data_IF_291360750723
#
_entry.id   IF_291360750723
#
_cell.length_a   1.000
_cell.length_b   1.000
_cell.length_c   1.000
_cell.angle_alpha   90.00
_cell.angle_beta   90.00
_cell.angle_gamma   90.00
#
_symmetry.space_group_name_H-M   'P 1'
#
loop_
_entity.id
_entity.type
_entity.pdbx_description
1 polymer ?
#
# COMPACT_ATOMS: atom_id res chain seq x y z
N UNK A 1 40.86 41.45 20.90
CA UNK A 1 42.75 41.67 20.85
C UNK A 1 43.13 41.02 22.50
N UNK A 2 43.21 39.69 22.18
CA UNK A 2 44.23 39.47 23.24
C UNK A 2 45.64 38.70 23.08
N UNK A 3 46.43 39.62 23.22
CA UNK A 3 48.38 38.86 22.57
C UNK A 3 48.15 37.93 24.45
N UNK A 4 48.80 36.79 23.53
CA UNK A 4 49.68 35.73 23.91
C UNK A 4 51.11 36.01 23.95
N UNK A 5 51.63 35.62 24.52
CA UNK A 5 52.67 35.74 24.69
C UNK A 5 53.74 34.36 24.31
N UNK A 6 54.31 34.24 23.34
CA UNK A 6 55.15 32.87 23.31
C UNK A 6 56.33 32.62 24.02
N UNK A 7 56.81 32.19 25.17
CA UNK A 7 57.35 31.87 25.49
C UNK A 7 58.36 30.29 24.89
N UNK A 8 59.61 30.36 24.47
CA UNK A 8 60.11 28.85 23.22
C UNK A 8 60.13 27.67 24.48
N UNK A 9 60.06 27.07 23.40
CA UNK A 9 60.62 25.48 24.14
C UNK A 9 60.70 24.57 22.61
N UNK A 10 62.15 24.46 22.88
CA UNK A 10 62.15 23.28 21.33
C UNK A 10 61.53 22.27 21.34
N UNK A 11 61.01 21.96 20.17
CA UNK A 11 60.05 20.33 19.70
C UNK A 11 61.46 18.94 20.70
N UNK A 12 60.77 18.29 21.70
CA UNK A 12 61.06 17.05 21.63
C UNK A 12 60.47 16.12 20.75
N UNK A 13 61.31 15.72 20.24
CA UNK A 13 61.14 14.66 18.84
C UNK A 13 60.70 13.45 19.31
N UNK A 14 59.39 13.06 19.30
CA UNK A 14 58.80 11.85 19.94
C UNK A 14 59.36 10.85 19.28
N UNK A 15 60.12 9.41 19.61
CA UNK A 15 60.19 8.14 19.06
C UNK A 15 59.49 7.25 18.13
N UNK A 16 59.81 7.00 16.92
CA UNK A 16 58.46 6.42 16.91
C UNK A 16 57.64 5.01 17.10
N UNK A 17 58.19 5.07 18.47
CA UNK A 17 57.74 3.68 19.51
C UNK A 17 57.13 4.44 20.21
N UNK A 18 56.90 5.60 21.08
CA UNK A 18 55.89 6.28 21.48
C UNK A 18 54.75 6.79 20.60
N UNK A 19 54.71 7.10 19.40
CA UNK A 19 53.28 7.01 18.45
C UNK A 19 52.68 5.94 18.16
N UNK A 20 53.30 4.87 18.30
CA UNK A 20 52.37 4.06 18.48
C UNK A 20 52.26 3.55 19.68
N UNK A 21 52.00 3.59 21.15
CA UNK A 21 51.29 3.78 21.93
C UNK A 21 49.96 4.54 22.16
N UNK A 22 50.12 5.58 21.34
CA UNK A 22 48.89 6.33 22.11
C UNK A 22 48.32 6.40 20.90
N UNK A 23 47.99 5.89 19.51
CA UNK A 23 47.28 5.62 18.74
C UNK A 23 46.32 4.14 19.09
N UNK A 24 46.59 3.17 20.23
CA UNK A 24 46.24 1.65 20.71
C UNK A 24 44.86 2.22 21.25
N UNK A 25 44.87 3.40 21.73
CA UNK A 25 43.55 3.68 22.46
C UNK A 25 42.12 4.24 22.04
N UNK A 26 42.87 4.63 20.69
CA UNK A 26 40.62 5.08 19.83
C UNK A 26 40.40 3.75 19.30
N UNK A 27 40.09 3.08 19.29
CA UNK A 27 39.94 1.82 18.96
C UNK A 27 39.15 1.11 19.68
N UNK A 28 38.21 1.59 20.25
CA UNK A 28 37.50 0.96 21.30
C UNK A 28 35.55 1.65 21.20
N UNK A 29 35.05 1.69 20.34
CA UNK A 29 33.77 2.96 19.91
C UNK A 29 33.71 2.41 18.55
N UNK A 30 33.41 1.30 17.67
CA UNK A 30 32.84 1.07 16.81
C UNK A 30 31.27 0.32 17.29
N UNK A 31 30.62 1.41 18.00
CA UNK A 31 29.14 1.37 18.18
C UNK A 31 28.68 0.62 16.57
N UNK A 32 28.52 -0.90 16.81
CA UNK A 32 28.11 -1.41 15.18
C UNK A 32 26.16 -1.23 15.77
N UNK A 33 25.82 0.57 15.28
CA UNK A 33 24.34 0.30 15.10
C UNK A 33 24.03 -0.53 14.25
N UNK A 34 23.94 -1.67 15.02
CA UNK A 34 23.17 -2.69 13.89
C UNK A 34 21.95 -1.94 13.40
N UNK A 35 21.85 -1.86 12.62
CA UNK A 35 20.59 -1.35 11.95
C UNK A 35 19.65 -2.94 12.27
N UNK A 36 18.91 -2.87 12.80
CA UNK A 36 17.46 -3.55 13.22
C UNK A 36 16.51 -3.59 11.71
N UNK A 37 17.05 -4.45 11.08
CA UNK A 37 16.62 -4.51 9.59
C UNK A 37 15.24 -4.77 10.02
N UNK A 38 13.86 -4.01 9.34
CA UNK A 38 12.52 -4.12 9.85
C UNK A 38 12.10 -5.53 10.02
N UNK A 39 11.14 -5.74 10.85
CA UNK A 39 10.86 -6.75 11.00
C UNK A 39 9.69 -7.13 9.69
N UNK A 40 9.59 -8.04 9.28
CA UNK A 40 8.57 -8.64 8.29
C UNK A 40 8.68 -8.68 7.04
N UNK A 41 7.55 -8.15 5.60
CA UNK A 41 8.44 -8.33 4.28
C UNK A 41 9.22 -6.96 4.05
N UNK A 42 9.65 -7.30 2.54
CA UNK A 42 10.15 -6.16 2.54
C UNK A 42 9.92 -6.17 0.57
N UNK A 43 9.77 -5.15 0.30
CA UNK A 43 9.10 -4.46 -1.02
C UNK A 43 9.63 -3.11 -1.14
N UNK A 44 9.69 -2.98 -2.87
CA UNK A 44 10.31 -1.90 -3.42
C UNK A 44 9.80 -0.81 -2.65
N UNK A 45 10.92 0.43 -3.06
CA UNK A 45 10.12 1.55 -2.91
C UNK A 45 9.04 2.27 -3.52
N UNK A 46 7.58 2.96 -3.33
CA UNK A 46 6.88 3.79 -4.20
C UNK A 46 6.98 3.97 -5.15
N UNK A 47 6.56 3.81 -6.48
CA UNK A 47 6.62 4.30 -7.80
C UNK A 47 7.30 5.81 -7.75
N UNK A 48 7.93 6.31 -8.18
CA UNK A 48 8.70 7.66 -8.64
C UNK A 48 7.02 8.19 -9.44
N UNK A 49 6.45 7.78 -9.97
CA UNK A 49 5.28 8.07 -10.90
C UNK A 49 4.24 8.32 -10.57
N UNK A 50 3.78 7.75 -8.52
CA UNK A 50 3.26 8.29 -8.00
C UNK A 50 3.42 10.13 -7.71
N UNK A 51 4.61 10.15 -7.81
CA UNK A 51 5.08 11.98 -7.60
C UNK A 51 4.34 13.16 -8.60
N UNK A 52 3.96 12.38 -9.46
CA UNK A 52 3.71 13.29 -10.70
C UNK A 52 2.07 13.69 -10.66
N UNK A 53 1.49 12.81 -10.11
CA UNK A 53 -0.27 13.44 -9.47
C UNK A 53 -0.58 13.57 -7.76
N UNK A 54 -0.81 15.00 -7.33
CA UNK A 54 -0.85 15.05 -5.77
C UNK A 54 -1.63 14.47 -4.96
N UNK A 55 -1.12 13.46 -4.51
CA UNK A 55 -2.14 12.61 -3.02
C UNK A 55 -2.92 13.21 -2.71
N UNK A 56 -2.99 14.56 -2.43
CA UNK A 56 -4.29 15.60 -1.74
C UNK A 56 -5.53 15.10 -2.63
N UNK A 57 -5.15 15.38 -4.25
CA UNK A 57 -5.92 16.06 -5.24
C UNK A 57 -6.99 14.18 -5.26
N UNK A 58 -5.90 13.56 -5.07
CA UNK A 58 -6.46 11.82 -5.71
C UNK A 58 -7.65 11.42 -4.29
N UNK A 59 -6.77 11.68 -3.11
CA UNK A 59 -7.99 11.94 -2.00
C UNK A 59 -8.95 12.35 -2.01
N UNK A 60 -9.27 13.56 -2.34
CA UNK A 60 -9.99 14.41 -2.63
C UNK A 60 -10.71 13.46 -3.45
N UNK A 61 -10.66 13.92 -4.57
CA UNK A 61 -11.46 12.58 -5.47
C UNK A 61 -12.17 11.62 -5.33
N UNK A 62 -11.18 10.82 -4.59
CA UNK A 62 -11.74 9.30 -3.94
C UNK A 62 -12.19 9.56 -3.08
N UNK A 63 -12.56 10.72 -2.33
CA UNK A 63 -13.50 10.88 -1.09
C UNK A 63 -15.00 11.79 -1.80
N UNK A 64 -15.20 12.28 -3.20
CA UNK A 64 -15.90 12.35 -3.49
C UNK A 64 -17.33 11.54 -4.60
N UNK A 65 -16.15 10.25 -5.28
CA UNK A 65 -16.35 9.14 -5.81
C UNK A 65 -16.94 8.25 -4.38
N UNK A 66 -16.53 7.85 -3.43
CA UNK A 66 -17.13 7.11 -1.92
C UNK A 66 -17.89 7.75 -1.45
N UNK A 67 -18.18 9.17 -1.29
CA UNK A 67 -19.31 9.36 -0.89
C UNK A 67 -20.88 9.40 -2.12
N UNK A 68 -20.92 9.57 -3.30
CA UNK A 68 -21.19 9.24 -4.26
C UNK A 68 -22.05 7.70 -4.94
N UNK A 69 -20.83 7.07 -4.26
CA UNK A 69 -20.97 5.66 -4.44
C UNK A 69 -22.32 4.83 -3.11
N UNK A 70 -21.76 5.85 -1.90
CA UNK A 70 -22.44 5.28 -0.61
C UNK A 70 -23.58 6.10 -0.87
N UNK A 71 -24.07 7.12 -1.54
CA UNK A 71 -25.33 7.83 -1.73
C UNK A 71 -26.21 6.89 -3.06
N UNK A 72 -25.81 6.30 -3.77
CA UNK A 72 -26.63 5.72 -4.94
C UNK A 72 -26.87 4.17 -3.87
N UNK A 73 -25.72 3.39 -3.45
CA UNK A 73 -26.10 2.57 -2.66
C UNK A 73 -27.24 2.94 -1.49
N UNK A 74 -27.23 3.81 -0.58
CA UNK A 74 -28.68 4.23 -0.29
C UNK A 74 -29.78 4.38 -0.67
N UNK A 75 -29.74 4.99 -1.83
CA UNK A 75 -31.04 4.95 -2.59
C UNK A 75 -31.66 3.97 -3.04
N UNK A 76 -31.05 3.32 -3.25
CA UNK A 76 -31.34 1.29 -3.56
C UNK A 76 -31.39 0.99 -2.45
N UNK A 77 -31.83 0.93 -1.27
CA UNK A 77 -31.74 0.33 -0.61
C UNK A 77 -30.37 -0.74 0.41
N UNK A 78 -29.37 -0.94 -0.59
CA UNK A 78 -28.05 -1.50 -0.72
C UNK A 78 -26.82 -1.42 0.47
N UNK A 79 -27.26 -0.05 0.95
CA UNK A 79 -26.23 0.55 1.94
C UNK A 79 -26.34 -0.40 3.35
N UNK A 80 -25.31 -1.10 3.97
CA UNK A 80 -25.58 -1.92 4.74
C UNK A 80 -25.75 -0.68 6.22
N UNK A 81 -26.55 -1.11 7.06
CA UNK A 81 -26.79 0.02 7.91
C UNK A 81 -25.67 -0.48 9.42
N UNK A 82 -24.97 0.78 10.36
CA UNK A 82 -23.96 1.08 11.00
C UNK A 82 -24.55 -0.38 12.00
N UNK A 83 -25.17 -0.75 12.53
CA UNK A 83 -25.42 -1.76 13.95
C UNK A 83 -25.57 -3.26 12.57
N UNK A 84 -25.47 -2.83 11.35
CA UNK A 84 -25.17 -4.57 10.69
C UNK A 84 -24.80 -5.68 11.14
N UNK A 85 -24.39 -6.52 11.41
CA UNK A 85 -23.53 -7.71 12.19
C UNK A 85 -22.03 -7.52 10.99
N UNK A 86 -22.23 -7.58 10.25
CA UNK A 86 -20.96 -7.71 8.88
C UNK A 86 -20.26 -6.41 9.01
N UNK A 87 -21.17 -5.43 8.90
CA UNK A 87 -20.43 -3.54 9.17
C UNK A 87 -19.56 -3.26 10.10
N UNK A 88 -20.22 -4.34 11.50
CA UNK A 88 -19.18 -4.21 12.75
C UNK A 88 -18.29 -5.12 12.83
N UNK A 89 -18.40 -6.26 11.98
CA UNK A 89 -17.61 -7.08 11.81
C UNK A 89 -16.22 -6.56 11.03
N UNK A 90 -16.82 -5.86 9.77
CA UNK A 90 -15.75 -5.40 8.94
C UNK A 90 -15.04 -4.49 9.72
N UNK A 91 -15.46 -2.91 10.74
CA UNK A 91 -15.15 -2.64 11.35
C UNK A 91 -13.97 -2.70 11.92
N UNK A 92 -14.11 -3.71 13.19
CA UNK A 92 -13.62 -4.20 14.01
C UNK A 92 -12.48 -4.71 14.04
N UNK A 93 -12.21 -5.78 12.35
CA UNK A 93 -10.83 -5.65 11.34
C UNK A 93 -10.13 -4.75 10.80
N UNK A 94 -11.03 -3.72 10.79
CA UNK A 94 -10.21 -2.55 10.16
C UNK A 94 -9.53 -2.38 11.42
N UNK A 95 -10.03 -1.38 12.65
CA UNK A 95 -9.42 -1.09 13.79
C UNK A 95 -8.16 -1.56 14.25
N UNK A 96 -8.03 -2.88 14.09
CA UNK A 96 -6.76 -4.17 14.34
C UNK A 96 -5.80 -3.85 13.48
N UNK A 97 -6.04 -3.24 11.93
CA UNK A 97 -5.54 -3.44 10.74
C UNK A 97 -4.94 -2.18 10.57
N UNK A 98 -5.49 -0.49 10.65
CA UNK A 98 -5.49 0.23 10.43
C UNK A 98 -3.79 0.67 11.08
N UNK A 99 -3.51 0.61 12.60
CA UNK A 99 -2.79 1.31 13.23
C UNK A 99 -1.18 1.10 12.56
N UNK A 100 -1.21 -0.58 12.06
CA UNK A 100 -0.13 -0.69 11.42
C UNK A 100 0.41 -0.22 10.03
N UNK A 101 -0.78 0.44 9.49
CA UNK A 101 -0.50 1.29 8.16
C UNK A 101 0.37 1.99 8.20
N UNK A 102 0.14 3.19 9.44
CA UNK A 102 1.38 4.35 9.48
C UNK A 102 2.68 3.96 8.98
N UNK A 103 3.50 2.72 9.10
CA UNK A 103 4.82 2.55 8.82
C UNK A 103 4.84 2.53 7.46
N UNK A 104 3.56 2.09 6.73
CA UNK A 104 4.35 2.10 5.50
C UNK A 104 3.87 3.48 4.43
N UNK A 105 2.69 4.03 5.29
CA UNK A 105 2.72 5.41 4.27
C UNK A 105 1.98 6.02 6.06
N UNK A 106 2.96 7.13 6.00
CA UNK A 106 2.68 8.37 7.18
C UNK A 106 1.62 9.15 6.96
N UNK A 107 1.09 9.77 5.84
CA UNK A 107 -0.51 10.61 5.49
C UNK A 107 -1.23 9.54 5.75
N UNK A 108 -1.28 7.98 6.03
CA UNK A 108 -2.85 6.83 6.36
C UNK A 108 -3.06 7.95 7.75
N UNK A 109 -2.26 8.08 8.93
CA UNK A 109 -2.64 9.17 10.25
C UNK A 109 -3.75 9.99 10.04
N UNK A 110 -3.48 10.37 8.59
CA UNK A 110 -4.48 11.86 8.78
C UNK A 110 -5.76 11.40 7.72
N UNK A 111 -5.74 10.27 7.48
CA UNK A 111 -6.89 9.31 6.73
C UNK A 111 -8.26 9.52 7.61
N UNK A 112 -9.29 10.02 7.13
CA UNK A 112 -10.66 9.53 7.74
C UNK A 112 -10.91 8.20 6.73
N UNK A 113 -10.26 6.99 7.52
CA UNK A 113 -10.97 5.89 7.77
C UNK A 113 -12.36 5.69 7.87
N UNK A 114 -13.26 5.19 6.41
CA UNK A 114 -14.40 4.66 6.51
C UNK A 114 -14.89 3.16 6.16
N UNK A 115 -15.82 2.33 6.58
CA UNK A 115 -15.61 1.34 6.53
C UNK A 115 -17.28 0.99 6.12
N UNK A 116 -17.64 0.82 4.57
CA UNK A 116 -18.94 0.09 4.61
C UNK A 116 -19.37 -1.07 3.89
N UNK A 117 -20.29 -1.85 4.02
CA UNK A 117 -21.16 -2.95 3.31
C UNK A 117 -21.66 -2.33 2.31
N UNK A 118 -21.45 -2.79 0.82
CA UNK A 118 -22.77 -2.74 -0.24
C UNK A 118 -23.60 -3.92 -0.44
N UNK A 119 -24.58 -4.25 -0.05
CA UNK A 119 -25.48 -5.04 -0.54
C UNK A 119 -25.68 -5.78 -2.23
N UNK A 120 -24.93 -6.30 -2.28
CA UNK A 120 -24.40 -6.66 -3.89
C UNK A 120 -24.30 -8.22 -3.98
N UNK A 121 -24.37 -9.09 -4.86
CA UNK A 121 -24.11 -10.46 -5.14
C UNK A 121 -22.26 -10.34 -5.56
N UNK A 122 -21.84 -9.18 -5.82
CA UNK A 122 -20.53 -9.41 -6.82
C UNK A 122 -19.35 -9.68 -5.86
N UNK A 123 -18.72 -10.48 -5.63
CA UNK A 123 -17.44 -10.88 -5.36
C UNK A 123 -16.64 -9.55 -5.56
N UNK A 124 -16.45 -8.46 -4.65
CA UNK A 124 -15.87 -7.80 -4.39
C UNK A 124 -15.78 -6.77 -3.62
N UNK A 125 -14.63 -6.17 -3.30
CA UNK A 125 -13.72 -5.43 -2.33
C UNK A 125 -12.83 -3.91 -2.61
N UNK A 126 -12.75 -3.13 -1.93
CA UNK A 126 -11.73 -1.98 -2.50
C UNK A 126 -11.44 -1.12 -1.37
N UNK A 127 -10.41 -0.33 -1.71
CA UNK A 127 -9.96 0.57 -0.92
C UNK A 127 -9.62 2.00 -1.51
N UNK A 128 -9.79 2.82 -1.56
CA UNK A 128 -9.93 3.93 -2.28
C UNK A 128 -8.96 4.76 -1.40
N UNK A 129 -7.89 5.86 -1.85
CA UNK A 129 -7.02 6.89 -1.76
C UNK A 129 -7.56 7.01 -0.45
N UNK A 130 -6.97 8.15 0.56
CA UNK A 130 -8.00 8.44 1.79
C UNK A 130 -8.70 7.65 2.97
N UNK A 131 -8.66 5.92 2.77
CA UNK A 131 -8.79 4.84 3.53
C UNK A 131 -10.48 4.70 3.16
N UNK A 132 -10.79 4.86 2.35
CA UNK A 132 -12.41 4.59 1.70
C UNK A 132 -12.17 3.31 1.66
N UNK A 133 -13.22 2.80 2.80
CA UNK A 133 -13.42 0.99 2.36
C UNK A 133 -14.31 0.66 1.67
N UNK A 134 -14.41 -0.17 0.91
CA UNK A 134 -16.23 -0.65 0.87
C UNK A 134 -15.95 -2.65 0.65
N UNK A 135 -16.69 -3.32 1.27
CA UNK A 135 -16.40 -4.82 0.94
C UNK A 135 -18.29 -4.97 0.13
N UNK A 136 -18.32 -5.64 -1.21
CA UNK A 136 -20.06 -6.04 -1.27
C UNK A 136 -20.13 -7.66 -0.30
N UNK A 137 -21.41 -7.58 -0.17
CA UNK A 137 -21.85 -8.72 0.92
C UNK A 137 -21.62 -10.05 -0.06
N UNK A 138 -21.45 -10.23 -1.43
CA UNK A 138 -20.99 -11.35 -2.26
C UNK A 138 -19.40 -11.97 -2.60
N UNK A 139 -18.91 -10.72 -1.86
CA UNK A 139 -17.54 -12.05 -1.59
C UNK A 139 -17.41 -12.61 0.37
N UNK A 140 -18.50 -11.29 0.80
CA UNK A 140 -17.92 -12.40 1.96
C UNK A 140 -19.04 -13.94 2.10
N UNK A 141 -20.56 -13.54 1.41
CA UNK A 141 -21.23 -14.73 1.33
C UNK A 141 -20.80 -16.03 0.21
N UNK A 142 -20.39 -15.74 -0.94
CA UNK A 142 -20.09 -16.36 -1.82
C UNK A 142 -19.17 -17.37 -1.35
N UNK A 143 -17.69 -16.57 -0.96
CA UNK A 143 -16.66 -17.28 -0.66
C UNK A 143 -16.63 -17.69 0.96
N UNK A 144 -17.30 -16.95 1.64
CA UNK A 144 -17.43 -18.04 2.87
C UNK A 144 -16.54 -18.08 3.79
N UNK A 145 -15.87 -16.17 3.54
CA UNK A 145 -15.18 -16.14 4.08
C UNK A 145 -14.88 -15.66 5.72
N UNK A 146 -13.96 -16.41 6.70
CA UNK A 146 -13.80 -16.09 8.05
C UNK A 146 -13.30 -15.10 8.41
N UNK A 147 -12.93 -14.78 9.24
CA UNK A 147 -12.35 -13.31 9.97
C UNK A 147 -10.66 -13.46 9.29
N UNK A 148 -9.76 -14.14 9.77
CA UNK A 148 -8.82 -13.94 8.89
C UNK A 148 -8.49 -13.53 7.36
N UNK A 149 -9.30 -14.71 6.60
CA UNK A 149 -9.80 -13.94 5.19
C UNK A 149 -10.08 -13.02 4.90
N UNK A 150 -10.76 -12.08 5.58
CA UNK A 150 -11.63 -10.82 5.61
C UNK A 150 -10.44 -10.15 6.23
N UNK A 151 -9.27 -10.36 7.07
CA UNK A 151 -8.47 -9.65 7.22
C UNK A 151 -7.36 -9.47 6.02
N UNK A 152 -7.09 -10.84 5.31
CA UNK A 152 -6.50 -10.69 4.13
C UNK A 152 -6.70 -9.88 2.84
N UNK A 153 -7.67 -9.96 3.02
CA UNK A 153 -8.87 -8.99 1.71
C UNK A 153 -8.66 -7.44 2.17
N UNK A 154 -8.85 -7.34 3.49
CA UNK A 154 -8.65 -5.60 3.90
C UNK A 154 -7.47 -5.16 3.90
N UNK A 155 -6.34 -5.89 4.19
CA UNK A 155 -4.91 -5.88 4.30
C UNK A 155 -4.77 -5.59 3.03
N UNK A 156 -4.81 -6.21 1.95
CA UNK A 156 -4.74 -6.22 0.33
C UNK A 156 -5.43 -4.74 0.20
N UNK A 157 -6.66 -4.46 -0.08
CA UNK A 157 -6.98 -3.58 -0.21
C UNK A 157 -6.24 -2.18 0.59
N UNK A 158 -6.00 -2.02 1.87
CA UNK A 158 -5.41 -1.29 2.68
C UNK A 158 -3.51 -1.22 1.89
N UNK A 159 -3.48 -2.20 1.68
CA UNK A 159 -2.11 -1.73 0.86
C UNK A 159 -1.82 -0.87 -0.43
N UNK A 160 -3.06 -1.80 -1.40
CA UNK A 160 -2.67 -0.29 -2.56
C UNK A 160 -3.45 0.75 -2.31
N UNK A 161 -3.66 1.24 -1.95
CA UNK A 161 -3.96 2.53 -0.76
C UNK A 161 -2.64 3.45 -0.37
N UNK A 162 -1.69 2.27 0.25
CA UNK A 162 -0.66 3.10 1.30
C UNK A 162 0.34 2.72 0.10
N UNK A 163 0.69 2.09 -0.85
CA UNK A 163 1.53 1.84 -1.71
C UNK A 163 1.29 3.07 -3.15
N UNK A 164 0.12 3.20 -2.63
CA UNK A 164 -0.47 4.64 -3.82
C UNK A 164 -0.47 3.76 -5.60
N UNK A 165 -0.75 2.83 -6.10
CA UNK A 165 -0.72 2.01 -6.75
C UNK A 165 -1.54 2.88 -7.68
N UNK A 166 -2.72 3.82 -6.92
CA UNK A 166 -3.87 4.21 -7.74
C UNK A 166 -3.23 5.70 -8.36
N UNK A 167 -2.31 6.21 -7.90
CA UNK A 167 -1.33 7.59 -8.00
C UNK A 167 -0.26 7.02 -9.23
N UNK A 168 -0.21 5.96 -8.94
CA UNK A 168 1.26 5.28 -9.75
C UNK A 168 0.25 5.08 -11.21
N UNK A 169 -0.85 4.50 -11.30
CA UNK A 169 -1.20 4.18 -12.31
C UNK A 169 -1.80 5.37 -13.17
N UNK A 170 -2.29 6.29 -12.10
CA UNK A 170 -2.62 7.94 -12.68
C UNK A 170 -1.63 8.58 -13.25
N UNK A 171 -0.04 8.33 -12.76
CA UNK A 171 1.02 8.83 -13.10
C UNK A 171 1.27 8.78 -14.33
N UNK A 172 1.60 7.28 -14.39
CA UNK A 172 2.04 6.45 -15.57
C UNK A 172 1.10 6.91 -17.28
N UNK A 173 -0.02 7.49 -16.53
CA UNK A 173 -1.03 7.62 -17.77
C UNK A 173 -1.00 8.87 -18.11
N UNK A 174 -0.77 10.00 -16.70
CA UNK A 174 -0.19 11.25 -17.67
C UNK A 174 1.26 11.86 -18.18
N UNK A 175 2.39 10.48 -17.71
CA UNK A 175 3.98 10.57 -18.66
C UNK A 175 3.21 10.41 -19.68
N UNK A 176 2.35 8.97 -20.02
CA UNK A 176 2.09 8.65 -20.72
C UNK A 176 1.51 9.87 -22.54
N UNK A 177 0.23 10.38 -21.41
CA UNK A 177 -0.09 11.57 -22.28
C UNK A 177 0.35 12.28 -22.85
N UNK A 178 1.62 12.98 -22.03
CA UNK A 178 2.99 13.82 -22.12
C UNK A 178 3.44 13.40 -23.50
N UNK A 179 3.65 12.66 -23.11
CA UNK A 179 4.62 11.95 -24.42
C UNK A 179 4.17 11.67 -25.64
N UNK A 180 2.50 11.63 -25.80
CA UNK A 180 1.84 11.69 -26.98
C UNK A 180 1.20 13.05 -27.41
N UNK A 181 1.36 13.75 -26.64
CA UNK A 181 1.02 15.56 -26.36
C UNK A 181 2.49 15.83 -27.10
N UNK A 182 3.31 15.75 -26.94
CA UNK A 182 4.35 16.09 -27.47
C UNK A 182 4.85 15.87 -28.91
N UNK A 183 4.55 14.48 -29.54
CA UNK A 183 4.34 13.91 -30.06
C UNK A 183 3.28 14.22 -31.04
N UNK A 184 2.00 14.70 -30.55
CA UNK A 184 1.05 15.34 -31.56
C UNK A 184 1.36 16.11 -31.72
N UNK A 185 1.96 16.81 -31.17
CA UNK A 185 2.16 18.97 -31.46
C UNK A 185 3.83 18.54 -32.05
N UNK A 186 4.83 17.51 -32.50
CA UNK A 186 5.37 17.66 -33.31
C UNK A 186 4.44 17.05 -34.84
N UNK A 187 3.47 16.10 -34.56
CA UNK A 187 2.90 15.87 -35.84
C UNK A 187 2.43 16.81 -36.26
N UNK A 188 0.94 17.53 -35.80
CA UNK A 188 0.18 18.89 -36.02
C UNK A 188 0.97 20.02 -36.15
N UNK A 189 2.87 20.36 -36.00
CA UNK A 189 3.21 20.89 -36.67
C UNK A 189 3.34 20.65 -38.24
N UNK A 190 3.65 19.33 -38.33
CA UNK A 190 3.84 18.75 -39.46
C UNK A 190 2.60 18.31 -40.92
N UNK A 191 1.47 17.86 -39.54
CA UNK A 191 0.46 17.76 -40.63
C UNK A 191 -1.13 18.54 -40.91
N UNK A 192 -0.81 19.54 -39.56
CA UNK A 192 -1.86 20.85 -39.01
C UNK A 192 -3.16 19.99 -38.90
N UNK A 193 -3.18 18.74 -37.83
CA UNK A 193 -4.00 18.57 -36.86
C UNK A 193 -4.31 19.24 -35.65
N UNK A 194 -5.57 19.93 -35.76
CA UNK A 194 -6.21 19.98 -34.65
C UNK A 194 -5.94 19.43 -32.90
N UNK A 195 -4.51 21.03 -32.36
CA UNK A 195 -4.64 20.32 -31.13
C UNK A 195 -5.77 20.50 -29.91
N UNK A 196 -7.31 20.17 -29.99
CA UNK A 196 -7.97 20.21 -29.13
C UNK A 196 -8.52 18.98 -29.03
N UNK A 197 -8.24 17.98 -29.85
CA UNK A 197 -8.64 16.61 -29.80
C UNK A 197 -7.95 16.04 -28.33
N UNK A 198 -7.05 16.00 -27.35
CA UNK A 198 -5.97 15.88 -26.45
C UNK A 198 -6.79 16.13 -25.29
N UNK A 199 -8.01 17.27 -25.00
CA UNK A 199 -8.23 17.80 -23.75
C UNK A 199 -9.13 16.98 -23.34
N UNK A 200 -10.07 16.55 -24.71
CA UNK A 200 -10.94 15.52 -23.95
C UNK A 200 -11.00 14.00 -23.15
N UNK A 201 -9.62 13.50 -23.73
CA UNK A 201 -9.18 12.37 -22.38
C UNK A 201 -8.47 12.25 -21.50
N UNK A 202 -7.87 13.81 -21.24
CA UNK A 202 -7.99 14.75 -19.69
C UNK A 202 -8.67 14.73 -19.07
N UNK A 203 -10.03 14.51 -19.32
CA UNK A 203 -11.64 15.53 -18.36
C UNK A 203 -12.05 13.80 -17.97
N UNK A 204 -12.29 12.84 -18.73
CA UNK A 204 -12.44 11.38 -18.21
C UNK A 204 -11.63 11.40 -16.85
N UNK A 205 -12.11 11.68 -15.78
CA UNK A 205 -11.86 11.46 -14.40
C UNK A 205 -11.44 10.12 -14.35
N UNK A 206 -10.21 9.79 -14.03
CA UNK A 206 -9.75 8.09 -13.52
C UNK A 206 -10.94 7.44 -12.50
N UNK A 207 -11.51 6.80 -13.29
CA UNK A 207 -12.83 6.01 -11.98
C UNK A 207 -11.47 5.00 -11.29
N UNK A 208 -11.26 5.45 -10.33
CA UNK A 208 -10.24 5.18 -9.35
C UNK A 208 -11.44 3.58 -9.01
N UNK A 209 -11.82 3.02 -9.28
CA UNK A 209 -12.69 1.78 -8.87
C UNK A 209 -12.32 0.60 -10.61
N UNK A 210 -11.78 1.04 -11.31
CA UNK A 210 -11.83 0.68 -12.95
C UNK A 210 -10.41 0.23 -13.44
N UNK A 211 -9.43 1.00 -11.84
CA UNK A 211 -8.24 0.81 -12.45
C UNK A 211 -7.47 -0.56 -12.51
N UNK A 212 -6.97 -1.05 -13.35
CA UNK A 212 -6.42 -2.64 -13.42
C UNK A 212 -4.56 -2.28 -12.60
N UNK A 213 -4.28 -3.53 -11.61
CA UNK A 213 -2.92 -3.05 -11.28
C UNK A 213 -1.96 -3.87 -11.60
N UNK A 214 -0.92 -4.08 -11.87
CA UNK A 214 0.03 -4.97 -12.33
C UNK A 214 0.62 -6.09 -11.36
N UNK A 215 1.37 -6.68 -12.15
CA UNK A 215 1.36 -8.02 -11.23
C UNK A 215 2.41 -7.75 -9.83
N UNK A 216 3.62 -6.85 -10.39
CA UNK A 216 4.22 -6.16 -9.49
C UNK A 216 2.85 -5.30 -8.28
N UNK A 217 2.30 -4.86 -8.43
CA UNK A 217 1.35 -4.31 -7.75
C UNK A 217 0.54 -5.12 -6.64
N UNK A 218 0.40 -6.14 -6.97
CA UNK A 218 -0.60 -7.60 -6.45
C UNK A 218 0.46 -7.85 -5.71
N UNK A 219 1.67 -8.32 -6.42
CA UNK A 219 2.66 -8.97 -5.35
C UNK A 219 2.91 -7.99 -3.94
N UNK A 220 3.06 -7.17 -4.43
CA UNK A 220 3.17 -5.88 -3.29
C UNK A 220 2.04 -6.01 -1.98
N UNK A 221 1.09 -5.89 -2.93
CA UNK A 221 -0.27 -5.61 -1.82
C UNK A 221 -0.18 -6.90 -1.14
N UNK A 222 -0.24 -8.10 -1.71
CA UNK A 222 -0.40 -9.47 -0.91
C UNK A 222 0.76 -9.20 0.23
N UNK A 223 2.09 -8.96 -0.27
CA UNK A 223 3.00 -9.14 0.83
C UNK A 223 2.46 -8.03 2.03
N UNK A 224 2.27 -7.19 1.81
CA UNK A 224 2.14 -5.76 2.87
C UNK A 224 0.78 -6.13 3.42
N UNK A 225 -0.35 -6.39 2.72
CA UNK A 225 -1.33 -7.09 3.27
C UNK A 225 -1.36 -8.08 4.37
N UNK A 226 -0.43 -9.38 3.96
CA UNK A 226 -0.53 -10.01 4.95
C UNK A 226 0.43 -9.79 6.08
N UNK A 227 1.40 -8.66 5.74
CA UNK A 227 1.93 -8.28 7.30
C UNK A 227 1.14 -7.40 8.27
N UNK A 228 0.39 -6.87 7.69
CA UNK A 228 -0.46 -5.83 8.32
C UNK A 228 -1.92 -7.10 8.88
N UNK A 229 -2.52 -8.34 8.33
CA UNK A 229 -3.06 -9.13 9.05
C UNK A 229 -2.19 -10.16 10.31
N UNK A 230 -1.03 -10.06 9.73
CA UNK A 230 -0.40 -10.65 10.98
C UNK A 230 0.38 -10.24 11.85
N UNK A 231 0.35 -8.98 12.32
CA UNK A 231 0.49 -8.12 13.14
C UNK A 231 -0.96 -7.37 14.11
N UNK A 232 -1.86 -7.83 13.40
CA UNK A 232 -3.30 -7.12 13.57
C UNK A 232 -3.67 -8.92 14.49
N UNK A 233 -2.81 -9.82 14.12
CA UNK A 233 -3.12 -10.77 15.39
C UNK A 233 -4.54 -11.55 14.39
N UNK A 234 -4.51 -11.58 12.92
CA UNK A 234 -4.77 -12.21 11.84
C UNK A 234 -3.98 -13.57 11.11
N UNK A 235 -4.21 -14.69 11.38
CA UNK A 235 -3.25 -15.58 10.45
C UNK A 235 -2.67 -15.54 9.30
N UNK A 236 -1.99 -15.31 8.83
CA UNK A 236 -1.29 -15.14 7.57
C UNK A 236 -1.44 -15.65 6.20
N UNK A 237 -1.89 -17.41 6.84
CA UNK A 237 -1.90 -18.28 5.96
C UNK A 237 -2.84 -18.27 5.49
N UNK A 238 -3.61 -17.96 5.76
CA UNK A 238 -5.14 -17.65 5.52
C UNK A 238 -5.37 -17.10 4.34
N UNK A 239 -4.01 -16.28 3.50
CA UNK A 239 -3.99 -15.34 2.77
C UNK A 239 -4.39 -16.47 1.24
N UNK A 240 -3.52 -18.00 1.29
CA UNK A 240 -3.34 -19.35 0.65
C UNK A 240 -4.84 -19.93 0.61
N UNK A 241 -5.36 -19.78 1.49
CA UNK A 241 -6.99 -20.54 1.38
C UNK A 241 -8.09 -19.20 0.84
N UNK A 242 -7.78 -18.03 1.04
CA UNK A 242 -8.36 -16.93 0.58
C UNK A 242 -8.08 -17.28 -1.33
N UNK A 243 -6.86 -17.29 -1.85
CA UNK A 243 -6.88 -17.59 -3.18
C UNK A 243 -6.81 -18.55 -3.67
N UNK A 244 -6.97 -19.73 -3.23
CA UNK A 244 -7.60 -21.05 -3.30
C UNK A 244 -9.33 -21.14 -3.61
N UNK A 245 -10.05 -19.80 -2.78
CA UNK A 245 -11.56 -19.57 -2.87
C UNK A 245 -11.73 -18.65 -4.09
N UNK A 246 -10.93 -17.74 -4.12
CA UNK A 246 -10.92 -17.22 -5.15
C UNK A 246 -10.70 -17.62 -7.16
N UNK A 247 -9.67 -18.60 -6.91
CA UNK A 247 -9.76 -19.64 -8.23
C UNK A 247 -10.75 -20.54 -8.01
N UNK A 248 -11.61 -20.90 -6.92
CA UNK A 248 -13.05 -22.25 -7.48
C UNK A 248 -13.85 -20.76 -8.08
N UNK A 249 -13.70 -19.90 -7.29
CA UNK A 249 -15.26 -19.20 -7.64
C UNK A 249 -14.88 -18.38 -9.19
N UNK A 250 -14.25 -18.76 -10.14
CA UNK A 250 -13.46 -17.86 -11.10
C UNK A 250 -13.90 -19.15 -12.05
N UNK A 251 -14.57 -20.59 -11.95
CA UNK A 251 -15.22 -20.69 -12.80
C UNK A 251 -16.12 -20.49 -13.67
N UNK A 252 -16.12 -19.94 -14.58
CA UNK A 252 -17.28 -19.44 -15.45
C UNK A 252 -17.19 -17.56 -15.64
N UNK A 253 -17.52 -16.87 -15.58
CA UNK A 253 -17.74 -15.50 -15.23
C UNK A 253 -16.97 -15.02 -14.28
N UNK A 254 -15.91 -14.74 -14.01
CA UNK A 254 -14.20 -14.09 -13.04
C UNK A 254 -15.04 -13.04 -12.18
N UNK A 255 -14.87 -13.36 -11.41
CA UNK A 255 -15.35 -12.46 -9.91
C UNK A 255 -15.44 -11.10 -10.66
N UNK A 256 -15.50 -10.16 -10.53
CA UNK A 256 -15.43 -8.35 -10.12
C UNK A 256 -13.94 -8.45 -9.68
N UNK A 257 -13.83 -8.53 -8.63
CA UNK A 257 -12.38 -8.29 -8.40
C UNK A 257 -11.28 -9.11 -8.96
N UNK A 258 -11.22 -9.67 -9.77
CA UNK A 258 -10.50 -10.40 -10.32
C UNK A 258 -10.01 -9.52 -11.77
N UNK A 259 -11.07 -8.79 -12.20
CA UNK A 259 -10.40 -7.83 -13.21
C UNK A 259 -10.10 -6.69 -13.11
N UNK A 260 -9.63 -6.08 -11.98
CA UNK A 260 -9.17 -4.95 -11.45
C UNK A 260 -7.49 -5.74 -10.51
N UNK A 261 -7.61 -6.76 -10.04
CA UNK A 261 -6.96 -7.58 -9.27
C UNK A 261 -6.59 -9.38 -9.85
N UNK A 262 -5.58 -8.91 -11.41
CA UNK A 262 -5.35 -10.26 -11.83
C UNK A 262 -5.01 -11.11 -11.19
N UNK A 263 -5.73 -12.81 -11.21
CA UNK A 263 -5.29 -14.19 -10.00
C UNK A 263 -4.11 -14.80 -11.34
N UNK A 264 -3.14 -15.45 -10.71
CA UNK A 264 -1.86 -16.00 -10.94
C UNK A 264 -1.36 -17.30 -9.66
N UNK A 265 -1.41 -18.46 -10.60
CA UNK A 265 -0.70 -19.15 -9.40
C UNK A 265 0.41 -18.61 -8.87
N UNK A 266 1.31 -17.95 -9.19
CA UNK A 266 2.49 -17.04 -8.60
C UNK A 266 2.38 -16.39 -7.10
N UNK A 267 1.25 -16.21 -7.42
CA UNK A 267 0.41 -14.93 -5.74
C UNK A 267 0.34 -16.06 -4.72
N UNK A 268 0.06 -17.24 -4.92
CA UNK A 268 0.11 -18.44 -3.76
C UNK A 268 1.60 -18.62 -3.39
N UNK A 269 2.08 -18.94 -4.78
CA UNK A 269 4.00 -19.13 -4.19
C UNK A 269 4.28 -18.51 -3.94
N UNK A 270 4.17 -16.66 -4.07
CA UNK A 270 5.03 -15.45 -3.05
C UNK A 270 4.30 -15.27 -2.06
N UNK A 271 3.20 -15.50 -1.26
CA UNK A 271 2.51 -15.79 -0.50
C UNK A 271 3.34 -16.90 0.92
N UNK A 272 3.63 -18.45 0.15
CA UNK A 272 4.17 -19.14 0.94
C UNK A 272 5.42 -18.92 1.07
N UNK A 273 6.12 -18.25 0.17
CA UNK A 273 7.66 -17.96 0.44
C UNK A 273 7.77 -16.90 1.47
N UNK A 274 6.89 -16.21 1.92
CA UNK A 274 7.14 -14.96 2.84
C UNK A 274 6.69 -15.22 3.83
N UNK A 275 5.75 -15.94 4.49
CA UNK A 275 4.89 -16.95 5.34
C UNK A 275 6.06 -16.64 6.65
N UNK A 276 7.30 -17.29 6.43
CA UNK A 276 8.39 -17.04 7.79
C UNK A 276 8.77 -15.74 8.20
N UNK A 277 8.47 -14.92 6.80
CA UNK A 277 8.98 -13.21 7.54
C UNK A 277 7.99 -12.64 8.82
N UNK A 278 6.61 -13.25 8.34
CA UNK A 278 5.32 -12.88 9.46
C UNK A 278 4.63 -13.71 9.70
N UNK A 279 5.20 -14.75 10.24
CA UNK A 279 4.86 -16.05 11.14
C UNK A 279 5.29 -15.41 12.39
N UNK A 280 6.38 -15.04 12.61
CA UNK A 280 6.86 -14.25 14.06
C UNK A 280 5.58 -12.92 14.49
N UNK A 281 5.58 -12.27 13.73
CA UNK A 281 4.71 -11.06 13.85
C UNK A 281 3.34 -11.23 14.90
N UNK A 282 2.86 -12.66 13.81
CA UNK A 282 1.27 -13.07 13.88
C UNK A 282 1.86 -13.66 15.28
N UNK A 283 2.46 -14.56 15.89
CA UNK A 283 2.87 -15.07 16.88
C UNK A 283 3.20 -14.03 18.21
N UNK A 284 3.74 -12.85 18.00
CA UNK A 284 4.01 -12.16 18.82
C UNK A 284 2.48 -11.63 19.14
N UNK A 285 1.73 -11.00 18.43
CA UNK A 285 0.54 -10.62 18.61
C UNK A 285 -0.13 -11.13 18.93
N UNK A 286 -0.44 -12.72 18.97
CA UNK A 286 -1.52 -13.99 19.47
C UNK A 286 -0.68 -13.31 21.42
N UNK A 287 0.50 -13.40 21.33
CA UNK A 287 0.82 -13.19 22.69
C UNK A 287 0.43 -12.40 24.00
N UNK A 288 0.51 -11.07 23.23
CA UNK A 288 0.00 -9.59 23.53
C UNK A 288 -1.57 -10.24 23.95
N UNK A 289 -2.49 -10.84 23.46
CA UNK A 289 -3.39 -10.72 23.90
C UNK A 289 -3.77 -11.11 25.56
N UNK A 290 -4.83 -10.31 26.37
CA UNK A 290 -4.76 -10.70 27.80
C UNK A 290 -5.68 -11.98 27.96
#
# INVERSE_FOLDING_TARGET
MCIVQLTGNLPVMLSKRQFIHQCAGCAAGLFTTSLLAREGVEVGKTSAFANLVPAAQVEGSATQQYAQMLKQAREKNALGPDDHPEVLRLRAIAQKLIPFSYEWNPRARDWKWEINLIGSAQINAFCMPGGKIAFYHGILDKLQLNDNEVAMVMGHEIAHALREHARERMGKSEATNVIASIGSAIASAYFKVDPNLTDQVARQGANLLGLKFSREDETEADLVGMELAARAGYDPRSGVTLWQKMSAANKGAPPQWLSTHPSGSSRIKEIEANLNKVMPLYEKSAQAKP
#
